data_IF_959934035763
#
_entry.id   IF_959934035763
#
_cell.length_a   1.000
_cell.length_b   1.000
_cell.length_c   1.000
_cell.angle_alpha   90.00
_cell.angle_beta   90.00
_cell.angle_gamma   90.00
#
_symmetry.space_group_name_H-M   'P 1'
#
loop_
_entity.id
_entity.type
_entity.pdbx_description
1 polymer ?
#
# COMPACT_ATOMS: atom_id res chain seq x y z
N UNK A 1 -26.23 23.14 34.17
CA UNK A 1 -25.15 22.78 33.36
C UNK A 1 -24.72 21.30 33.40
N UNK A 2 -25.06 20.46 32.13
CA UNK A 2 -24.97 19.32 32.04
C UNK A 2 -23.08 18.92 31.84
N UNK A 3 -22.89 17.64 32.48
CA UNK A 3 -21.23 17.47 32.44
C UNK A 3 -21.50 17.08 30.96
N UNK A 4 -20.13 17.14 30.71
CA UNK A 4 -19.63 16.29 29.57
C UNK A 4 -20.23 15.02 29.48
N UNK A 5 -20.71 14.34 28.59
CA UNK A 5 -21.02 12.76 28.44
C UNK A 5 -19.73 11.98 28.53
N UNK A 6 -19.43 11.02 28.62
CA UNK A 6 -18.36 10.48 28.36
C UNK A 6 -17.81 10.24 27.21
N UNK A 7 -16.19 11.76 26.74
CA UNK A 7 -15.82 11.48 26.13
C UNK A 7 -15.63 10.33 24.66
N UNK A 8 -15.83 10.15 23.12
CA UNK A 8 -15.01 9.66 22.62
C UNK A 8 -13.76 9.73 22.77
N UNK A 9 -13.03 8.97 23.51
CA UNK A 9 -11.36 9.18 23.55
C UNK A 9 -11.34 8.48 21.99
N UNK A 10 -10.62 9.79 20.76
CA UNK A 10 -10.34 8.87 19.59
C UNK A 10 -9.02 8.12 19.44
N UNK A 11 -9.34 7.00 19.96
CA UNK A 11 -8.16 6.22 19.83
C UNK A 11 -7.20 6.40 18.99
N UNK A 12 -5.95 5.94 18.93
CA UNK A 12 -5.07 5.99 17.93
C UNK A 12 -5.48 5.20 16.92
N UNK A 13 -5.08 5.59 15.04
CA UNK A 13 -5.55 5.44 14.12
C UNK A 13 -4.62 3.95 13.89
N UNK A 14 -4.81 2.56 13.38
CA UNK A 14 -3.91 1.98 12.70
C UNK A 14 -1.99 2.66 11.97
N UNK A 15 -3.26 4.02 11.16
CA UNK A 15 -1.67 4.71 10.84
C UNK A 15 -0.93 5.71 11.56
N UNK A 16 -1.68 5.68 13.00
CA UNK A 16 -0.63 6.56 13.96
C UNK A 16 0.01 5.80 14.97
N UNK A 17 0.41 4.23 14.73
CA UNK A 17 1.06 3.46 15.56
C UNK A 17 1.81 3.10 14.69
N UNK A 18 3.71 3.85 14.30
CA UNK A 18 4.70 3.40 14.59
C UNK A 18 5.33 1.95 15.15
N UNK A 19 5.36 0.86 13.47
CA UNK A 19 6.19 -0.03 13.91
C UNK A 19 7.69 -0.32 13.40
N UNK A 20 8.40 -0.01 13.98
CA UNK A 20 9.73 0.26 13.22
C UNK A 20 10.28 -1.43 13.19
N UNK A 21 9.91 -2.49 13.09
CA UNK A 21 10.33 -3.65 13.22
C UNK A 21 9.45 -4.51 11.90
N UNK A 22 8.61 -3.67 11.66
CA UNK A 22 7.44 -4.48 10.75
C UNK A 22 7.67 -3.18 9.23
N UNK A 23 8.35 -2.46 9.99
CA UNK A 23 8.42 -1.58 8.73
C UNK A 23 9.94 -1.81 7.83
N UNK A 24 10.94 -2.27 8.85
CA UNK A 24 12.23 -3.17 8.45
C UNK A 24 12.17 -4.45 7.79
N UNK A 25 11.17 -5.00 8.35
CA UNK A 25 10.94 -6.28 7.74
C UNK A 25 9.68 -6.49 6.50
N UNK A 26 9.27 -5.35 6.20
CA UNK A 26 8.96 -4.58 4.70
C UNK A 26 9.94 -4.68 3.82
N UNK A 27 11.32 -3.67 4.00
CA UNK A 27 11.81 -2.89 3.58
C UNK A 27 12.99 -4.31 2.60
N UNK A 28 12.93 -5.20 3.78
CA UNK A 28 13.95 -6.52 3.61
C UNK A 28 13.39 -6.97 2.83
N UNK A 29 11.73 -7.65 2.50
CA UNK A 29 10.96 -8.25 1.69
C UNK A 29 11.13 -7.83 0.28
N UNK A 30 11.40 -6.45 0.22
CA UNK A 30 11.09 -5.36 -1.28
C UNK A 30 12.38 -5.89 -1.47
N UNK A 31 13.25 -5.86 -0.74
CA UNK A 31 14.88 -5.92 -1.76
C UNK A 31 15.28 -6.78 -2.02
N UNK A 32 14.58 -8.36 -1.10
CA UNK A 32 14.72 -9.99 -1.61
C UNK A 32 14.06 -9.65 -2.82
N UNK A 33 12.70 -9.46 -3.08
CA UNK A 33 11.77 -9.74 -4.52
C UNK A 33 12.48 -8.95 -5.46
N UNK A 34 12.93 -7.76 -5.39
CA UNK A 34 13.79 -7.08 -6.68
C UNK A 34 15.05 -7.77 -6.79
N UNK A 35 15.60 -8.40 -6.14
CA UNK A 35 16.91 -9.78 -6.61
C UNK A 35 16.72 -10.43 -6.96
N UNK A 36 15.45 -10.94 -6.75
CA UNK A 36 15.01 -12.27 -7.28
C UNK A 36 14.08 -12.05 -8.45
N UNK A 37 14.17 -10.79 -9.04
CA UNK A 37 13.65 -10.40 -9.98
C UNK A 37 11.41 -10.22 -9.91
N UNK A 38 11.26 -10.26 -8.97
CA UNK A 38 9.88 -10.29 -9.03
C UNK A 38 9.34 -8.74 -8.71
N UNK A 39 9.69 -8.06 -9.91
CA UNK A 39 9.19 -6.41 -10.37
C UNK A 39 9.03 -6.18 -11.65
N UNK A 40 7.81 -5.30 -11.51
CA UNK A 40 7.11 -5.00 -12.77
C UNK A 40 7.61 -3.71 -13.18
N UNK A 41 8.27 -3.40 -14.69
CA UNK A 41 8.32 -2.17 -15.09
C UNK A 41 7.71 -1.32 -15.08
N UNK A 42 8.16 0.02 -15.11
CA UNK A 42 7.10 1.34 -14.61
C UNK A 42 6.20 1.52 -15.74
N UNK A 43 6.48 1.01 -17.03
CA UNK A 43 5.52 1.19 -18.28
C UNK A 43 4.33 0.51 -18.40
N UNK A 44 4.69 -0.95 -17.40
CA UNK A 44 3.47 -1.99 -17.42
C UNK A 44 2.54 -1.46 -16.66
N UNK A 45 3.16 -1.13 -15.49
CA UNK A 45 2.13 -0.62 -14.32
C UNK A 45 1.52 0.49 -14.67
N UNK A 46 2.16 1.89 -14.96
CA UNK A 46 1.05 2.64 -15.63
C UNK A 46 0.27 2.95 -16.34
N UNK A 47 0.62 1.95 -17.78
CA UNK A 47 -0.37 1.61 -18.83
C UNK A 47 -1.79 0.77 -18.08
N UNK A 48 -1.33 0.29 -17.11
CA UNK A 48 -2.46 -0.72 -16.08
C UNK A 48 -3.36 0.64 -15.72
N UNK A 49 -2.56 1.09 -14.23
CA UNK A 49 -3.18 2.17 -13.85
C UNK A 49 -3.96 3.28 -14.91
N UNK A 50 -3.49 4.03 -15.77
CA UNK A 50 -3.93 4.58 -16.66
C UNK A 50 -5.39 3.97 -16.92
N UNK A 51 -5.65 2.60 -17.55
CA UNK A 51 -6.68 1.58 -18.04
C UNK A 51 -8.04 1.53 -17.05
N UNK A 52 -7.63 1.45 -15.51
CA UNK A 52 -8.52 2.03 -14.77
C UNK A 52 -9.94 2.71 -14.76
N UNK A 53 -10.75 2.56 -14.79
CA UNK A 53 -12.36 3.13 -14.77
C UNK A 53 -12.84 3.39 -16.10
N UNK A 54 -11.87 3.38 -17.68
CA UNK A 54 -12.08 3.48 -18.84
C UNK A 54 -13.06 1.76 -19.43
N UNK A 55 -13.56 1.97 -20.70
CA UNK A 55 -14.10 1.20 -20.90
C UNK A 55 -13.59 -0.39 -21.41
N UNK A 56 -11.98 -0.27 -21.78
CA UNK A 56 -11.07 -0.87 -21.65
C UNK A 56 -10.28 -1.28 -20.82
N UNK A 57 -10.46 -1.31 -20.01
CA UNK A 57 -9.51 -1.81 -18.34
C UNK A 57 -8.79 -2.71 -19.15
N UNK A 58 -7.50 -2.39 -19.08
CA UNK A 58 -6.39 -3.94 -18.76
C UNK A 58 -6.23 -4.70 -17.81
N UNK A 59 -5.70 -6.27 -17.63
CA UNK A 59 -5.48 -6.73 -16.81
C UNK A 59 -3.98 -6.45 -15.81
N UNK A 60 -4.41 -6.64 -14.90
CA UNK A 60 -2.69 -6.10 -13.78
C UNK A 60 -1.70 -6.92 -14.53
N UNK A 61 -0.64 -6.01 -14.56
CA UNK A 61 0.85 -6.49 -14.95
C UNK A 61 1.51 -7.78 -14.12
N UNK A 62 2.45 -8.55 -14.74
CA UNK A 62 2.60 -9.69 -13.91
C UNK A 62 4.07 -9.31 -13.75
N UNK A 63 5.61 -10.02 -12.92
CA UNK A 63 6.41 -9.66 -12.66
C UNK A 63 7.28 -10.12 -14.12
N UNK A 64 8.50 -8.91 -14.71
CA UNK A 64 9.11 -9.60 -15.64
C UNK A 64 8.23 -8.51 -17.30
N UNK A 65 7.36 -8.12 -16.73
CA UNK A 65 6.52 -7.54 -17.78
C UNK A 65 6.54 -5.41 -17.44
#
# INVERSE_FOLDING_TARGET
MSKPGPGFEEQPSVFDVADAEADEASALRGQADFAAGRVISHEAMKRWLLSWGASDELPPPKCGE
#
